data_IF_853205026044
#
_entry.id   IF_853205026044
#
_cell.length_a   1.000
_cell.length_b   1.000
_cell.length_c   1.000
_cell.angle_alpha   90.00
_cell.angle_beta   90.00
_cell.angle_gamma   90.00
#
_symmetry.space_group_name_H-M   'P 1'
#
loop_
_entity.id
_entity.type
_entity.pdbx_description
1 polymer ?
#
# COMPACT_ATOMS: atom_id res chain seq x y z
N UNK A 1 29.58 -12.37 -17.91
CA UNK A 1 28.37 -12.45 -16.85
C UNK A 1 27.70 -11.18 -17.30
N UNK A 2 26.68 -11.59 -17.52
CA UNK A 2 25.77 -10.23 -18.41
C UNK A 2 25.03 -9.73 -16.77
N UNK A 3 25.33 -8.41 -16.64
CA UNK A 3 24.89 -7.69 -15.53
C UNK A 3 23.26 -7.29 -15.74
N UNK A 4 22.37 -7.94 -15.69
CA UNK A 4 21.00 -7.98 -15.68
C UNK A 4 20.56 -6.08 -15.82
N UNK A 5 20.77 -5.47 -16.84
CA UNK A 5 20.57 -3.82 -16.48
C UNK A 5 19.42 -3.33 -16.08
N UNK A 6 18.04 -4.34 -16.04
CA UNK A 6 16.90 -3.96 -15.34
C UNK A 6 17.10 -3.96 -13.91
N UNK A 7 17.92 -4.97 -13.26
CA UNK A 7 17.95 -4.68 -11.88
C UNK A 7 19.27 -3.53 -11.13
N UNK A 8 19.55 -3.11 -12.29
CA UNK A 8 20.62 -1.70 -12.07
C UNK A 8 19.61 -0.31 -11.91
N UNK A 9 18.26 -0.63 -12.39
CA UNK A 9 17.93 0.92 -12.47
C UNK A 9 17.14 1.24 -10.99
N UNK A 10 17.51 2.32 -11.07
CA UNK A 10 16.91 3.55 -10.02
C UNK A 10 15.52 3.65 -9.89
N UNK A 11 14.60 3.35 -9.19
CA UNK A 11 12.91 3.32 -9.13
C UNK A 11 12.01 4.83 -8.37
N UNK A 12 12.24 5.46 -8.67
CA UNK A 12 11.16 6.20 -8.08
C UNK A 12 9.83 5.90 -7.49
N UNK A 13 9.01 5.69 -6.91
CA UNK A 13 7.58 5.67 -6.93
C UNK A 13 6.74 6.93 -6.09
N UNK A 14 6.05 7.60 -6.27
CA UNK A 14 5.70 8.77 -5.44
C UNK A 14 4.27 8.29 -5.09
N UNK A 15 3.53 8.51 -3.59
CA UNK A 15 3.12 8.19 -3.14
C UNK A 15 2.98 6.81 -2.26
N UNK A 16 2.66 6.91 -0.80
CA UNK A 16 2.66 5.60 -0.05
C UNK A 16 0.90 5.22 0.24
N UNK A 17 0.52 4.96 -1.11
CA UNK A 17 -1.25 4.72 -0.50
C UNK A 17 -1.07 3.31 -1.12
N UNK A 18 -2.64 2.83 -1.18
CA UNK A 18 -2.39 1.07 -1.84
C UNK A 18 -1.86 0.99 -2.49
N UNK A 19 -1.69 1.93 -4.19
CA UNK A 19 -0.81 1.44 -4.95
C UNK A 19 0.51 1.74 -4.84
N UNK A 20 1.19 2.58 -4.49
CA UNK A 20 2.37 2.60 -4.00
C UNK A 20 2.98 1.25 -3.30
N UNK A 21 2.31 1.23 -2.17
CA UNK A 21 2.80 0.19 -1.44
C UNK A 21 2.69 -1.38 -2.48
N UNK A 22 1.70 -1.39 -2.88
CA UNK A 22 1.37 -2.58 -3.62
C UNK A 22 2.54 -2.79 -4.71
N UNK A 23 3.12 -1.72 -5.33
CA UNK A 23 4.49 -1.23 -6.62
C UNK A 23 5.69 -1.81 -5.82
N UNK A 24 6.23 -1.38 -4.70
CA UNK A 24 7.03 -1.24 -3.77
C UNK A 24 7.16 -2.96 -3.66
N UNK A 25 6.29 -3.86 -3.23
CA UNK A 25 6.28 -5.61 -2.92
C UNK A 25 6.82 -5.69 -4.28
N UNK A 26 5.84 -5.77 -5.13
CA UNK A 26 5.87 -6.10 -6.54
C UNK A 26 7.43 -5.83 -7.37
N UNK A 27 8.13 -4.73 -7.17
CA UNK A 27 9.12 -4.74 -7.26
C UNK A 27 10.21 -5.24 -6.89
N UNK A 28 10.16 -5.66 -5.26
CA UNK A 28 10.94 -6.41 -4.70
C UNK A 28 10.71 -7.61 -4.97
N UNK A 29 9.72 -8.40 -5.08
CA UNK A 29 9.40 -9.99 -5.72
C UNK A 29 9.94 -10.04 -7.16
N UNK A 30 10.01 -8.49 -7.65
CA UNK A 30 10.99 -9.07 -9.26
C UNK A 30 12.42 -8.79 -9.15
N UNK A 31 13.21 -8.98 -8.02
CA UNK A 31 14.66 -8.64 -7.77
C UNK A 31 15.21 -6.93 -8.25
N UNK A 32 14.02 -6.26 -8.00
CA UNK A 32 14.76 -5.02 -7.71
C UNK A 32 14.97 -4.46 -6.51
N UNK A 33 15.96 -3.88 -6.33
CA UNK A 33 16.74 -3.22 -4.67
C UNK A 33 16.55 -1.79 -5.08
N UNK A 34 17.10 -1.02 -5.89
CA UNK A 34 17.42 0.15 -6.04
C UNK A 34 15.74 0.57 -5.95
N UNK A 35 14.93 1.08 -5.01
CA UNK A 35 13.98 1.97 -5.32
C UNK A 35 13.61 2.41 -4.00
N UNK A 36 12.87 3.67 -4.33
CA UNK A 36 12.72 4.77 -3.23
C UNK A 36 10.89 4.84 -3.06
N UNK A 37 10.24 4.69 -2.34
CA UNK A 37 8.92 5.37 -2.22
C UNK A 37 8.51 6.56 -1.49
N UNK A 38 8.22 7.30 -2.17
CA UNK A 38 8.09 9.30 -0.94
C UNK A 38 6.93 8.88 -1.15
N UNK A 39 6.40 9.76 0.27
CA UNK A 39 4.89 10.16 0.72
C UNK A 39 5.82 11.74 1.05
N UNK A 40 4.04 12.45 0.68
CA UNK A 40 4.34 13.95 1.11
C UNK A 40 3.81 13.75 2.69
N UNK A 41 2.91 12.93 3.35
CA UNK A 41 2.13 13.09 4.47
C UNK A 41 3.47 12.11 5.11
N UNK A 42 3.32 12.47 6.79
CA UNK A 42 3.87 11.91 8.03
C UNK A 42 3.88 10.14 8.09
N UNK A 43 3.53 9.94 7.27
CA UNK A 43 2.62 8.16 6.84
C UNK A 43 1.80 7.70 6.04
N UNK A 44 2.14 6.36 5.95
CA UNK A 44 1.56 5.91 4.58
C UNK A 44 0.14 5.75 4.85
N UNK A 45 -0.50 5.56 3.75
CA UNK A 45 -1.91 4.96 3.96
C UNK A 45 -2.67 5.75 2.40
N UNK A 46 -1.86 6.73 2.26
CA UNK A 46 -2.81 7.58 0.99
C UNK A 46 -3.85 7.98 1.19
N UNK A 47 -5.01 8.21 0.73
CA UNK A 47 -6.17 8.58 0.86
C UNK A 47 -6.96 8.13 2.76
N UNK A 48 -6.35 6.88 2.80
CA UNK A 48 -7.18 6.74 4.19
C UNK A 48 -6.01 7.30 5.42
N UNK A 49 -4.42 8.02 4.87
CA UNK A 49 -4.42 8.79 6.10
C UNK A 49 -4.33 10.42 5.69
N UNK A 50 -4.39 10.85 4.52
CA UNK A 50 -4.64 12.17 4.22
C UNK A 50 -6.33 12.92 4.89
N UNK A 51 -7.32 11.60 4.68
CA UNK A 51 -8.77 11.70 5.11
C UNK A 51 -9.32 11.33 6.83
N UNK A 52 -10.10 12.29 7.36
CA UNK A 52 -10.29 11.69 8.89
C UNK A 52 -11.70 12.15 9.17
N UNK A 53 -12.72 12.39 7.97
CA UNK A 53 -14.11 13.11 8.45
C UNK A 53 -14.90 12.61 8.87
N UNK A 54 -15.56 12.71 9.77
CA UNK A 54 -16.79 11.59 10.36
C UNK A 54 -17.67 10.99 9.57
N UNK A 55 -17.38 9.73 9.31
CA UNK A 55 -18.74 8.86 8.54
C UNK A 55 -17.51 8.28 7.36
N UNK A 56 -16.58 8.85 7.07
CA UNK A 56 -15.57 7.76 6.11
C UNK A 56 -15.52 6.40 6.29
N UNK A 57 -15.94 5.36 4.93
CA UNK A 57 -15.73 4.44 4.48
C UNK A 57 -15.31 4.27 3.37
N UNK A 58 -15.07 3.02 3.25
CA UNK A 58 -14.51 2.62 1.73
C UNK A 58 -16.10 2.48 0.95
N UNK A 59 -16.88 2.22 -0.14
CA UNK A 59 -17.40 1.85 -0.80
C UNK A 59 -17.40 0.31 -1.07
N UNK A 60 -16.13 0.04 -1.18
CA UNK A 60 -16.03 -1.32 -2.05
C UNK A 60 -16.06 -2.56 -0.82
N UNK A 61 -16.55 -3.83 -1.05
CA UNK A 61 -16.75 -4.57 0.08
C UNK A 61 -15.06 -4.67 0.52
N UNK A 62 -15.44 -4.71 2.26
CA UNK A 62 -13.43 -5.49 2.64
C UNK A 62 -12.97 -6.86 1.89
N UNK A 63 -13.82 -7.51 1.74
CA UNK A 63 -12.70 -8.51 1.26
C UNK A 63 -12.37 -8.93 -0.03
N UNK A 64 -12.92 -7.82 -0.22
CA UNK A 64 -12.15 -7.62 -2.26
C UNK A 64 -11.33 -6.38 -2.11
N UNK A 65 -11.36 -5.34 -1.06
CA UNK A 65 -10.49 -4.18 -0.41
C UNK A 65 -8.90 -4.28 0.47
N UNK A 66 -8.83 -4.88 -0.32
CA UNK A 66 -7.32 -6.29 0.39
C UNK A 66 -6.90 -6.78 -0.75
N UNK A 67 -5.14 -6.41 -0.78
CA UNK A 67 -4.21 -7.11 -1.72
C UNK A 67 -4.54 -8.37 -1.37
N UNK A 68 -4.39 -9.23 -2.70
CA UNK A 68 -5.06 -10.67 -3.11
C UNK A 68 -4.22 -11.38 -2.76
N UNK A 69 -2.76 -10.97 -2.26
CA UNK A 69 -1.78 -12.26 -1.37
C UNK A 69 -1.69 -11.89 0.13
N UNK A 70 -2.46 -10.59 0.72
CA UNK A 70 -2.32 -10.25 2.27
C UNK A 70 -3.34 -10.06 2.28
N UNK A 71 -4.39 -10.97 2.66
CA UNK A 71 -5.76 -10.78 2.76
C UNK A 71 -6.21 -10.82 4.32
N UNK A 72 -6.61 -9.60 4.50
CA UNK A 72 -6.87 -9.77 6.17
C UNK A 72 -8.67 -10.51 6.72
N UNK A 73 -9.07 -11.60 7.34
CA UNK A 73 -9.99 -12.41 7.27
C UNK A 73 -10.91 -11.28 8.97
N UNK A 74 -9.69 -10.26 9.16
CA UNK A 74 -10.41 -9.87 10.72
C UNK A 74 -11.50 -8.41 10.72
N UNK A 75 -11.66 -8.61 9.76
CA UNK A 75 -12.52 -7.22 9.00
C UNK A 75 -13.91 -7.00 9.99
N UNK A 76 -14.19 -5.55 10.23
CA UNK A 76 -15.16 -5.57 11.60
C UNK A 76 -16.38 -5.20 10.54
N UNK A 77 -16.38 -4.74 9.80
CA UNK A 77 -17.69 -4.60 9.23
C UNK A 77 -17.30 -4.94 7.29
N UNK A 78 -18.55 -5.27 6.82
CA UNK A 78 -18.47 -4.92 4.95
C UNK A 78 -17.81 -3.90 4.58
N UNK A 79 -18.14 -2.56 4.77
CA UNK A 79 -17.72 -1.12 4.75
C UNK A 79 -16.75 -0.88 5.62
N UNK A 80 -15.47 -1.40 6.25
CA UNK A 80 -14.37 -0.51 6.87
C UNK A 80 -14.63 0.79 7.04
N UNK A 81 -14.15 1.21 8.29
CA UNK A 81 -13.93 2.82 8.39
C UNK A 81 -12.47 3.32 8.12
N UNK A 82 -12.09 4.58 8.12
CA UNK A 82 -10.87 4.90 7.66
C UNK A 82 -9.67 4.27 8.89
N UNK A 83 -10.13 4.27 9.70
CA UNK A 83 -8.69 3.67 11.02
C UNK A 83 -8.59 2.33 10.56
N UNK A 84 -9.51 1.32 10.55
CA UNK A 84 -9.41 -0.11 10.33
C UNK A 84 -8.77 -0.15 8.94
N UNK A 85 -8.92 0.45 7.95
CA UNK A 85 -8.81 0.73 6.45
C UNK A 85 -6.85 1.52 7.17
N UNK A 86 -6.90 2.60 7.36
CA UNK A 86 -5.35 2.71 7.75
C UNK A 86 -4.19 1.73 8.28
N UNK A 87 -5.07 1.41 9.25
CA UNK A 87 -4.39 0.43 10.57
C UNK A 87 -3.98 -1.07 9.44
N UNK A 88 -4.66 -1.22 8.00
CA UNK A 88 -4.46 -2.46 7.37
C UNK A 88 -3.26 -2.09 6.42
N UNK A 89 -3.59 -0.84 6.32
CA UNK A 89 -2.25 -0.59 4.93
C UNK A 89 -1.14 -0.19 5.65
N UNK A 90 -0.93 0.47 7.02
CA UNK A 90 0.15 0.95 7.47
C UNK A 90 0.70 -0.64 8.24
N UNK A 91 -0.40 -1.97 8.65
CA UNK A 91 0.79 -2.77 8.81
C UNK A 91 1.37 -3.71 7.50
N UNK A 92 0.86 -3.73 6.45
CA UNK A 92 1.32 -4.10 5.29
C UNK A 92 2.35 -3.29 5.11
N UNK A 93 3.03 -2.40 5.48
CA UNK A 93 4.20 -1.26 5.17
C UNK A 93 5.50 -1.77 5.95
N UNK A 94 5.17 -2.42 7.02
CA UNK A 94 6.12 -2.99 7.83
C UNK A 94 6.80 -4.03 7.57
#
# INVERSE_FOLDING_TARGET
MAVDMKKSASIAVLGAGAAGLVMGYKLKAAGFENFTIFEKDDAVGGTWKRHNYPGLCCDVHSHIYSYSFDRNPNWSSTFPRRDELLAYFSGFAV
#
